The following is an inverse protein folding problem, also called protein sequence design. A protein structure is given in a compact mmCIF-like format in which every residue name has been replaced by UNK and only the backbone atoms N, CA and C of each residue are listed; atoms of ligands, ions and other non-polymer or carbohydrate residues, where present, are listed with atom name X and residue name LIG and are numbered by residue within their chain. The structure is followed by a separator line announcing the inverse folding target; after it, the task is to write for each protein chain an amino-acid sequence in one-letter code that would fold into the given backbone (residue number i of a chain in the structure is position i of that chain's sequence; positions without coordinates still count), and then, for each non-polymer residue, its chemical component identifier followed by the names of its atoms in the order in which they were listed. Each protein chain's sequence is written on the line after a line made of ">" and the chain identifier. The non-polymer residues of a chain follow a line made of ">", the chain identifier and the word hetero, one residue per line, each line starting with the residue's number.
data_IF_028592301008
#
_entry.id   IF_028592301008
#
_cell.length_a   1.000
_cell.length_b   1.000
_cell.length_c   1.000
_cell.angle_alpha   90.00
_cell.angle_beta   90.00
_cell.angle_gamma   90.00
#
_symmetry.space_group_name_H-M   'P 1'
#
loop_
_entity.id
_entity.type
_entity.pdbx_description
1 polymer ?
#
# COMPACT_ATOMS: atom_id res chain seq x y z
N UNK A 1 -10.15 -20.73 30.65
CA UNK A 1 -9.44 -19.86 30.08
C UNK A 1 -8.40 -20.61 29.00
N UNK A 2 -8.59 -20.74 27.82
CA UNK A 2 -7.47 -21.23 26.71
C UNK A 2 -6.72 -20.19 26.83
N UNK A 3 -5.33 -20.57 26.72
CA UNK A 3 -4.36 -20.38 26.63
C UNK A 3 -3.54 -20.31 25.38
N UNK A 4 -3.93 -19.30 24.41
CA UNK A 4 -3.57 -18.99 22.90
C UNK A 4 -2.24 -18.92 22.98
N UNK A 5 -1.04 -19.91 22.79
CA UNK A 5 -0.17 -19.91 22.40
C UNK A 5 0.37 -19.17 21.05
N UNK A 6 0.75 -17.90 21.48
CA UNK A 6 0.73 -16.73 19.90
C UNK A 6 2.38 -17.55 19.73
N UNK A 7 2.58 -18.67 18.53
CA UNK A 7 3.85 -19.09 17.61
C UNK A 7 3.84 -17.92 17.09
N UNK A 8 4.95 -16.52 17.59
CA UNK A 8 5.59 -15.71 16.72
C UNK A 8 6.88 -16.74 16.12
N UNK A 9 6.50 -17.25 15.12
CA UNK A 9 7.69 -17.46 14.09
C UNK A 9 8.64 -16.28 14.48
N UNK A 10 10.00 -16.57 15.28
CA UNK A 10 10.81 -16.00 14.95
C UNK A 10 12.20 -16.04 14.10
N UNK A 11 11.93 -16.59 13.26
CA UNK A 11 12.33 -16.80 11.81
C UNK A 11 12.96 -15.69 10.72
N UNK A 12 11.51 -14.94 10.58
CA UNK A 12 11.20 -13.68 9.29
C UNK A 12 11.72 -12.84 9.66
N UNK A 13 12.08 -12.38 10.90
CA UNK A 13 12.87 -11.09 11.42
C UNK A 13 14.09 -11.02 11.56
N UNK A 14 14.85 -12.15 11.80
CA UNK A 14 16.42 -12.28 11.56
C UNK A 14 16.79 -12.41 10.54
N UNK A 15 15.99 -12.74 9.35
CA UNK A 15 16.40 -12.67 7.86
C UNK A 15 15.81 -11.64 7.14
N UNK A 16 15.29 -10.27 7.52
CA UNK A 16 15.17 -8.90 7.44
C UNK A 16 16.09 -8.16 8.23
N UNK A 17 16.72 -8.44 9.16
CA UNK A 17 17.77 -7.34 10.43
C UNK A 17 19.05 -7.99 9.20
N UNK A 18 19.66 -8.89 8.51
CA UNK A 18 20.42 -9.64 8.14
C UNK A 18 20.61 -9.30 6.79
N UNK A 19 19.65 -9.78 5.93
CA UNK A 19 19.51 -9.06 4.23
C UNK A 19 18.67 -8.15 3.74
N UNK A 20 18.20 -7.47 4.79
CA UNK A 20 17.08 -6.34 4.57
C UNK A 20 15.51 -6.95 4.13
N UNK A 21 14.81 -5.47 4.15
CA UNK A 21 13.23 -6.02 3.82
C UNK A 21 13.54 -6.32 2.72
N UNK A 22 12.43 -7.50 1.83
CA UNK A 22 11.92 -7.57 0.68
C UNK A 22 10.47 -7.02 0.57
N UNK A 23 9.91 -6.12 -0.05
CA UNK A 23 9.22 -5.65 0.15
C UNK A 23 7.99 -6.06 -1.38
N UNK A 24 6.47 -6.02 -0.91
CA UNK A 24 6.07 -6.02 -2.53
C UNK A 24 4.86 -5.13 -2.39
N UNK A 25 4.46 -4.61 -3.48
CA UNK A 25 3.49 -3.58 -3.34
C UNK A 25 1.88 -4.86 -3.33
N UNK A 26 1.68 -4.48 -2.25
CA UNK A 26 0.30 -4.70 -1.44
C UNK A 26 -0.90 -3.87 -2.03
N UNK A 27 -0.80 -2.56 -2.34
CA UNK A 27 -1.99 -1.70 -2.82
C UNK A 27 -1.38 -0.46 -3.28
N UNK A 28 -1.84 -0.35 -4.83
CA UNK A 28 -1.97 0.69 -5.90
C UNK A 28 -3.04 1.90 -5.42
N UNK A 29 -2.23 2.59 -4.75
CA UNK A 29 -3.64 3.84 -4.47
C UNK A 29 -3.91 4.83 -5.76
N UNK A 30 -2.63 4.96 -6.08
CA UNK A 30 -2.63 5.96 -7.17
C UNK A 30 -1.51 5.95 -8.40
N UNK A 31 -1.15 5.75 -9.12
CA UNK A 31 0.20 5.87 -10.11
C UNK A 31 1.47 6.07 -9.22
N UNK A 32 1.26 6.96 -8.52
CA UNK A 32 2.53 7.62 -7.70
C UNK A 32 2.28 7.19 -6.09
N UNK A 33 0.93 6.72 -5.74
CA UNK A 33 0.83 6.54 -4.07
C UNK A 33 0.69 5.13 -4.36
N UNK A 34 1.32 4.26 -3.37
CA UNK A 34 1.85 2.67 -3.21
C UNK A 34 2.01 1.83 -1.93
N UNK A 35 1.04 1.43 -1.57
CA UNK A 35 1.28 0.59 -0.08
C UNK A 35 2.54 -0.72 -0.45
N UNK A 36 3.27 -1.06 0.42
CA UNK A 36 4.44 -1.98 0.41
C UNK A 36 3.80 -2.76 1.26
N UNK A 37 4.38 -4.08 1.37
CA UNK A 37 4.27 -5.34 2.53
C UNK A 37 5.33 -6.20 2.53
N UNK A 38 6.33 -6.29 3.58
CA UNK A 38 7.75 -6.84 3.74
C UNK A 38 6.49 -8.61 3.57
N UNK A 39 7.59 -9.32 2.97
CA UNK A 39 7.11 -10.69 2.45
C UNK A 39 7.27 -11.86 3.63
N UNK A 40 8.40 -11.14 3.98
CA UNK A 40 8.72 -11.98 5.91
C UNK A 40 8.07 -11.22 7.41
N UNK A 41 8.51 -10.47 7.47
CA UNK A 41 8.58 -9.42 8.56
C UNK A 41 6.95 -9.01 8.45
N UNK A 42 6.50 -8.89 7.68
CA UNK A 42 5.13 -8.28 7.21
C UNK A 42 5.00 -6.76 7.52
N UNK A 43 6.23 -6.01 7.53
CA UNK A 43 6.24 -4.56 8.10
C UNK A 43 5.91 -4.12 7.09
N UNK A 44 4.75 -2.71 7.14
CA UNK A 44 4.20 -2.35 6.18
C UNK A 44 4.55 -0.58 5.83
N UNK A 45 4.71 -0.36 4.60
CA UNK A 45 5.10 1.08 3.98
C UNK A 45 4.40 1.67 2.89
N UNK A 46 4.13 3.01 3.09
CA UNK A 46 3.61 3.81 2.01
C UNK A 46 4.81 4.84 1.13
N UNK A 47 4.46 4.91 0.11
CA UNK A 47 5.11 6.50 -0.93
C UNK A 47 4.36 7.37 -0.16
N UNK A 48 5.22 8.71 0.16
CA UNK A 48 4.66 9.80 0.98
C UNK A 48 4.48 10.97 -0.48
N UNK A 49 4.32 12.39 -0.46
CA UNK A 49 4.23 13.11 -1.58
C UNK A 49 5.12 13.31 -2.14
N UNK A 50 6.66 13.23 -1.71
CA UNK A 50 8.03 13.37 -2.17
C UNK A 50 8.91 12.13 -2.63
N UNK A 51 7.65 10.98 -2.71
CA UNK A 51 8.18 9.95 -3.41
C UNK A 51 8.83 8.98 -2.23
N UNK A 52 9.06 9.33 -0.84
CA UNK A 52 9.95 8.70 -0.23
C UNK A 52 9.04 7.64 0.11
N UNK A 53 9.50 6.31 0.65
CA UNK A 53 9.01 5.08 1.42
C UNK A 53 8.89 5.58 2.98
N UNK A 54 7.74 5.61 3.71
CA UNK A 54 7.47 5.80 5.11
C UNK A 54 6.55 4.50 5.61
N UNK A 55 6.30 4.82 7.05
CA UNK A 55 5.62 3.84 7.81
C UNK A 55 4.43 3.73 7.49
N UNK A 56 3.96 2.81 7.15
CA UNK A 56 2.08 2.59 6.91
C UNK A 56 1.50 2.80 8.43
N UNK A 57 1.57 3.85 8.74
CA UNK A 57 0.66 4.12 10.10
C UNK A 57 -1.08 4.27 9.50
N UNK A 58 -2.00 3.70 10.75
CA UNK A 58 -3.60 3.64 10.54
C UNK A 58 -3.87 5.21 9.85
N UNK A 59 -3.34 6.14 10.46
CA UNK A 59 -3.58 7.77 9.58
C UNK A 59 -3.05 7.28 7.96
N UNK A 60 -2.13 6.59 7.62
CA UNK A 60 -1.78 7.11 6.19
C UNK A 60 -2.45 6.10 5.46
N UNK A 61 -2.96 4.73 6.25
CA UNK A 61 -4.41 4.33 5.63
C UNK A 61 -5.51 4.69 5.09
N UNK A 62 -5.92 5.33 6.26
CA UNK A 62 -6.61 6.08 6.01
C UNK A 62 -6.90 7.24 4.74
N UNK A 63 -5.90 8.29 4.70
CA UNK A 63 -5.48 8.98 3.56
C UNK A 63 -5.37 8.32 2.26
N UNK A 64 -4.72 7.04 1.95
CA UNK A 64 -4.53 6.49 1.18
C UNK A 64 -5.98 6.43 0.61
N UNK A 65 -6.83 5.69 1.26
CA UNK A 65 -8.25 4.95 1.49
C UNK A 65 -9.07 5.78 0.65
N UNK A 66 -9.12 7.60 1.09
CA UNK A 66 -9.48 8.75 0.56
C UNK A 66 -8.81 8.74 -1.36
N UNK A 67 -7.81 8.75 -0.72
CA UNK A 67 -7.14 9.17 -2.24
C UNK A 67 -7.33 8.39 -2.93
N UNK A 68 -7.27 6.95 -3.25
CA UNK A 68 -7.57 6.49 -4.40
C UNK A 68 -9.13 6.22 -4.51
N UNK A 69 -10.07 6.83 -3.85
CA UNK A 69 -11.58 6.96 -4.34
C UNK A 69 -11.12 7.85 -5.08
N UNK A 70 -10.64 9.39 -4.74
CA UNK A 70 -10.82 10.59 -5.31
C UNK A 70 -9.64 10.08 -6.85
N UNK A 71 -8.98 9.59 -6.96
CA UNK A 71 -8.32 9.07 -7.88
C UNK A 71 -9.28 8.08 -8.93
N UNK A 72 -9.56 7.40 -8.55
CA UNK A 72 -10.57 6.53 -9.15
C UNK A 72 -11.64 7.30 -9.70
N UNK A 73 -12.34 8.08 -9.36
CA UNK A 73 -13.35 8.69 -9.25
C UNK A 73 -13.50 9.92 -10.55
N UNK A 74 -11.99 10.35 -10.52
CA UNK A 74 -11.35 11.30 -11.54
C UNK A 74 -10.78 10.57 -12.44
N UNK A 75 -10.42 9.86 -12.73
CA UNK A 75 -10.28 8.37 -13.90
C UNK A 75 -11.36 8.21 -14.73
N UNK A 76 -12.39 7.76 -13.96
CA UNK A 76 -13.81 7.40 -14.34
C UNK A 76 -14.81 8.65 -15.26
N UNK A 77 -14.01 9.71 -14.74
CA UNK A 77 -14.79 11.06 -15.28
C UNK A 77 -14.32 11.37 -16.50
N UNK A 78 -12.79 11.03 -16.30
CA UNK A 78 -11.40 11.51 -17.64
C UNK A 78 -11.90 10.37 -18.59
N UNK A 79 -12.34 8.88 -18.59
CA UNK A 79 -13.09 7.88 -19.52
C UNK A 79 -13.87 8.37 -20.29
N UNK A 80 -14.90 8.84 -19.30
CA UNK A 80 -16.01 9.40 -19.98
C UNK A 80 -15.85 9.92 -20.88
N UNK A 81 -15.27 11.49 -20.52
CA UNK A 81 -14.79 12.58 -21.21
C UNK A 81 -14.05 12.30 -22.58
N UNK A 82 -13.23 10.86 -22.82
CA UNK A 82 -12.37 10.79 -23.84
C UNK A 82 -13.33 10.37 -24.48
N UNK A 83 -14.14 9.17 -24.27
CA UNK A 83 -15.31 8.30 -24.84
C UNK A 83 -16.30 9.23 -25.61
N UNK A 84 -16.89 10.22 -24.89
CA UNK A 84 -17.74 10.90 -25.37
C UNK A 84 -17.01 11.88 -26.74
N UNK A 85 -15.97 12.50 -26.19
CA UNK A 85 -15.12 13.14 -27.32
C UNK A 85 -14.85 12.34 -28.69
N UNK A 86 -14.66 11.10 -28.60
CA UNK A 86 -14.34 9.77 -30.09
C UNK A 86 -15.96 9.65 -30.72
N UNK A 87 -16.95 10.18 -29.89
CA UNK A 87 -17.69 9.82 -30.88
C UNK A 87 -18.64 10.94 -31.83
N UNK A 88 -18.31 12.06 -31.51
CA UNK A 88 -18.46 13.46 -32.29
C UNK A 88 -17.31 13.54 -32.94
#
# INVERSE_FOLDING_TARGET
>A
MKKTTIKRNLFPSIYCSLFGHDYEISKKVTHHVKEYTCSYCKKELTTNSNGHLIELTPKFKEINDILERMYTSRMQRSKRKTFVSSIY
#
